data_IF_557221039527
#
_entry.id   IF_557221039527
#
_cell.length_a   1.000
_cell.length_b   1.000
_cell.length_c   1.000
_cell.angle_alpha   90.00
_cell.angle_beta   90.00
_cell.angle_gamma   90.00
#
_symmetry.space_group_name_H-M   'P 1'
#
loop_
_entity.id
_entity.type
_entity.pdbx_description
1 polymer ?
#
# COMPACT_ATOMS: atom_id res chain seq x y z
N UNK A 1 4.41 -25.78 -15.80
CA UNK A 1 4.45 -26.51 -14.51
C UNK A 1 3.50 -25.34 -13.66
N UNK A 2 2.49 -25.71 -13.29
CA UNK A 2 1.82 -24.39 -12.81
C UNK A 2 2.25 -23.26 -11.49
N UNK A 3 2.30 -21.95 -11.49
CA UNK A 3 2.15 -21.64 -10.41
C UNK A 3 0.95 -21.41 -9.32
N UNK A 4 0.63 -22.28 -9.40
CA UNK A 4 -1.09 -22.76 -8.30
C UNK A 4 0.00 -23.81 -7.16
N UNK A 5 0.94 -24.17 -7.41
CA UNK A 5 1.22 -25.56 -6.48
C UNK A 5 1.78 -25.57 -5.43
N UNK A 6 2.79 -23.60 -5.18
CA UNK A 6 3.04 -23.59 -3.88
C UNK A 6 2.31 -23.10 -2.89
N UNK A 7 1.53 -22.37 -3.10
CA UNK A 7 0.26 -22.21 -2.05
C UNK A 7 -0.32 -23.35 -1.20
N UNK A 8 -0.40 -24.49 -1.58
CA UNK A 8 -1.50 -25.34 -1.05
C UNK A 8 -0.68 -26.22 -0.13
N UNK A 9 1.03 -26.74 -0.15
CA UNK A 9 1.52 -27.51 1.05
C UNK A 9 1.65 -26.69 2.26
N UNK A 10 1.32 -25.67 2.53
CA UNK A 10 1.55 -25.12 3.99
C UNK A 10 0.52 -25.16 4.83
N UNK A 11 -0.16 -26.06 5.36
CA UNK A 11 -1.47 -25.44 5.85
C UNK A 11 -0.98 -26.36 7.29
N UNK A 12 0.71 -25.81 8.19
CA UNK A 12 1.14 -26.61 8.81
C UNK A 12 2.35 -25.35 9.33
N UNK A 13 2.45 -24.50 8.79
CA UNK A 13 3.92 -23.16 9.77
C UNK A 13 3.44 -21.57 9.22
N UNK A 14 2.61 -21.04 10.11
CA UNK A 14 2.69 -19.63 9.88
C UNK A 14 4.14 -19.00 10.00
N UNK A 15 4.44 -17.60 9.62
CA UNK A 15 4.23 -16.60 10.00
C UNK A 15 3.29 -15.52 9.48
N UNK A 16 1.73 -15.32 9.51
CA UNK A 16 0.80 -14.01 9.04
C UNK A 16 1.37 -13.00 10.04
N UNK A 17 1.47 -11.82 9.27
CA UNK A 17 2.80 -10.42 9.63
C UNK A 17 1.93 -10.22 10.85
N UNK A 18 2.87 -10.66 12.12
CA UNK A 18 2.62 -10.11 13.43
C UNK A 18 3.51 -8.47 13.48
N UNK A 19 2.63 -8.06 13.83
CA UNK A 19 3.36 -6.22 14.07
C UNK A 19 4.13 -6.43 15.49
N UNK A 20 5.27 -6.79 15.45
CA UNK A 20 6.24 -6.21 16.27
C UNK A 20 7.83 -5.52 16.63
N UNK A 21 8.37 -5.05 16.73
CA UNK A 21 9.39 -4.23 16.64
C UNK A 21 10.51 -3.69 15.30
N UNK A 22 10.19 -1.80 15.08
CA UNK A 22 11.04 -1.20 14.94
C UNK A 22 11.80 -0.38 15.87
N UNK A 23 12.17 -0.35 16.52
CA UNK A 23 13.07 0.86 17.43
C UNK A 23 13.58 2.08 16.28
N UNK A 24 13.33 3.47 15.74
CA UNK A 24 14.10 4.10 15.25
C UNK A 24 14.43 5.42 15.93
N UNK A 25 15.69 5.34 16.04
CA UNK A 25 16.08 6.39 16.67
C UNK A 25 16.17 7.78 15.99
N UNK A 26 16.61 9.19 16.67
CA UNK A 26 16.30 10.36 16.24
C UNK A 26 17.39 11.24 15.57
N UNK A 27 17.48 11.69 14.68
CA UNK A 27 18.82 12.41 14.01
C UNK A 27 18.15 13.99 14.42
N UNK A 28 19.65 14.65 15.41
CA UNK A 28 19.55 16.03 15.90
C UNK A 28 19.79 17.15 14.60
N UNK A 29 19.13 18.37 15.21
CA UNK A 29 18.79 19.25 13.86
C UNK A 29 19.82 20.21 14.83
N UNK A 30 21.13 20.54 13.62
CA UNK A 30 21.81 21.95 14.41
C UNK A 30 21.43 23.15 13.19
N UNK A 31 21.26 24.41 14.29
CA UNK A 31 20.82 25.35 13.60
C UNK A 31 22.36 25.99 13.74
N UNK A 32 22.91 27.37 12.60
CA UNK A 32 23.19 28.17 13.29
C UNK A 32 24.52 29.29 12.46
N UNK A 33 23.87 30.20 11.72
CA UNK A 33 24.08 31.88 11.83
C UNK A 33 25.49 32.41 11.19
N UNK A 34 25.23 33.45 10.04
CA UNK A 34 25.88 34.55 10.44
C UNK A 34 25.44 35.32 9.13
N UNK A 35 25.94 36.16 9.35
CA UNK A 35 25.62 37.74 8.40
C UNK A 35 26.61 38.12 7.62
N UNK A 36 26.61 39.34 6.67
CA UNK A 36 26.65 39.45 4.88
C UNK A 36 27.85 40.18 4.98
N UNK A 37 28.34 40.39 3.49
CA UNK A 37 28.12 41.49 2.46
C UNK A 37 29.06 41.14 1.52
N UNK A 38 28.51 41.92 0.41
CA UNK A 38 28.83 43.13 -0.69
C UNK A 38 29.94 42.19 -1.55
N UNK A 39 29.32 42.07 -2.68
CA UNK A 39 30.23 41.91 -3.88
C UNK A 39 31.86 42.16 -4.22
N UNK A 40 32.21 41.24 -5.27
CA UNK A 40 32.90 41.86 -6.69
C UNK A 40 33.39 39.98 -7.42
N UNK A 41 32.81 40.46 -8.63
CA UNK A 41 33.24 39.89 -10.10
C UNK A 41 34.61 39.57 -10.27
N UNK A 42 34.93 38.09 -10.21
CA UNK A 42 36.16 38.21 -11.08
C UNK A 42 35.77 36.53 -11.26
N UNK A 43 35.68 35.96 -12.64
CA UNK A 43 35.78 34.69 -13.23
C UNK A 43 36.99 34.08 -13.11
N UNK A 44 36.87 33.00 -12.47
CA UNK A 44 38.19 31.98 -12.78
C UNK A 44 37.51 30.72 -12.37
N UNK A 45 37.59 29.93 -13.22
CA UNK A 45 37.22 28.59 -13.43
C UNK A 45 38.27 27.47 -12.99
N UNK A 46 37.24 26.90 -11.42
CA UNK A 46 38.33 26.08 -10.91
C UNK A 46 37.13 24.81 -10.99
N UNK A 47 37.24 23.60 -11.82
CA UNK A 47 36.67 22.33 -12.06
C UNK A 47 36.61 21.79 -10.95
N UNK A 48 35.77 22.01 -9.49
CA UNK A 48 35.40 20.49 -8.78
C UNK A 48 34.45 20.62 -8.51
N UNK A 49 33.02 20.17 -9.66
CA UNK A 49 31.55 19.74 -9.30
C UNK A 49 31.35 18.25 -9.15
N UNK A 50 31.00 17.87 -7.94
CA UNK A 50 30.86 16.82 -7.66
C UNK A 50 29.93 16.09 -8.60
N UNK A 51 30.33 14.64 -9.11
CA UNK A 51 29.85 13.91 -10.16
C UNK A 51 28.25 14.14 -10.12
N UNK A 52 27.48 14.69 -11.40
CA UNK A 52 26.28 14.90 -11.51
C UNK A 52 26.27 13.61 -12.09
N UNK A 53 25.50 12.55 -11.38
CA UNK A 53 25.11 11.34 -11.58
C UNK A 53 24.21 11.80 -13.43
N UNK A 54 24.83 10.63 -13.88
CA UNK A 54 24.63 11.23 -16.03
C UNK A 54 23.19 10.73 -16.43
N UNK A 55 22.82 11.87 -17.15
CA UNK A 55 21.79 11.45 -17.42
C UNK A 55 21.02 10.19 -18.30
N UNK A 56 22.87 9.51 -18.36
CA UNK A 56 22.43 7.95 -19.07
C UNK A 56 21.73 7.32 -18.32
N UNK A 57 22.11 7.26 -17.00
CA UNK A 57 21.05 6.39 -15.93
C UNK A 57 20.33 6.67 -15.09
N UNK A 58 19.72 7.80 -15.00
CA UNK A 58 18.20 8.11 -15.34
C UNK A 58 17.10 7.74 -16.62
N UNK A 59 17.77 7.78 -17.79
CA UNK A 59 17.02 7.23 -18.66
C UNK A 59 17.30 5.90 -18.66
N UNK A 60 18.07 4.59 -18.51
CA UNK A 60 17.98 3.72 -17.98
C UNK A 60 17.23 3.02 -17.33
N UNK A 61 16.74 3.58 -15.86
CA UNK A 61 15.69 3.47 -15.05
C UNK A 61 14.39 3.01 -15.04
N UNK A 62 14.05 4.42 -16.32
CA UNK A 62 13.13 4.67 -16.88
C UNK A 62 12.53 3.70 -18.13
N UNK A 63 13.89 3.18 -18.94
CA UNK A 63 13.59 2.07 -20.16
C UNK A 63 13.86 0.91 -18.94
N UNK A 64 14.07 0.74 -18.12
CA UNK A 64 13.66 -0.88 -17.34
C UNK A 64 12.52 -0.78 -16.89
N UNK A 65 12.00 0.34 -15.90
CA UNK A 65 10.49 0.66 -15.75
C UNK A 65 9.66 0.07 -16.86
N UNK A 66 10.03 1.22 -18.24
CA UNK A 66 8.86 0.81 -18.94
C UNK A 66 9.07 -0.84 -19.81
N UNK A 67 9.96 -1.25 -20.00
CA UNK A 67 9.94 -2.87 -20.33
C UNK A 67 9.81 -3.49 -19.65
N UNK A 68 9.99 -2.98 -18.28
CA UNK A 68 8.80 -4.24 -16.84
C UNK A 68 7.20 -3.91 -16.61
N UNK A 69 6.78 -2.90 -17.10
CA UNK A 69 5.44 -2.54 -17.17
C UNK A 69 4.64 -3.45 -18.54
N UNK A 70 5.43 -3.16 -19.78
CA UNK A 70 5.00 -3.96 -20.72
C UNK A 70 5.67 -5.26 -21.32
N UNK A 71 6.33 -6.08 -20.09
CA UNK A 71 5.86 -7.56 -20.40
C UNK A 71 4.60 -8.00 -19.11
N UNK A 72 4.12 -6.82 -18.08
CA UNK A 72 2.94 -8.00 -17.58
C UNK A 72 1.87 -7.92 -18.41
N UNK A 73 1.18 -9.18 -17.86
CA UNK A 73 0.15 -9.78 -18.49
C UNK A 73 -0.92 -8.52 -18.58
N UNK A 74 -1.80 -8.25 -19.15
CA UNK A 74 -2.80 -7.40 -18.89
C UNK A 74 -3.55 -8.15 -18.06
N UNK A 75 -4.37 -9.01 -17.72
CA UNK A 75 -4.79 -9.50 -16.78
C UNK A 75 -4.66 -9.62 -15.51
N UNK A 76 -2.68 -9.87 -15.34
CA UNK A 76 -2.51 -9.75 -13.82
C UNK A 76 -2.11 -7.97 -13.54
N UNK A 77 -1.98 -7.41 -15.00
CA UNK A 77 -1.74 -5.84 -14.57
C UNK A 77 -3.61 -5.29 -13.82
N UNK A 78 -4.64 -5.78 -14.28
CA UNK A 78 -5.85 -5.77 -14.47
C UNK A 78 -6.36 -5.62 -12.89
N UNK A 79 -5.97 -6.83 -12.51
CA UNK A 79 -5.94 -7.71 -11.38
C UNK A 79 -5.09 -7.20 -9.97
N UNK A 80 -3.60 -6.43 -10.26
CA UNK A 80 -3.23 -5.60 -9.54
C UNK A 80 -3.03 -4.61 -8.82
N UNK A 81 -4.32 -3.56 -9.94
CA UNK A 81 -4.66 -2.28 -9.82
C UNK A 81 -5.97 -2.54 -9.15
N UNK A 82 -6.63 -3.13 -9.50
CA UNK A 82 -8.09 -3.06 -8.86
C UNK A 82 -7.96 -4.13 -7.64
N UNK A 83 -6.61 -4.42 -6.94
CA UNK A 83 -6.57 -5.13 -5.46
C UNK A 83 -6.11 -3.91 -4.90
N UNK A 84 -4.75 -3.11 -5.51
CA UNK A 84 -4.36 -1.75 -4.87
C UNK A 84 -5.31 -0.29 -4.62
N UNK A 85 -5.91 -0.70 -6.02
CA UNK A 85 -7.26 0.70 -5.28
C UNK A 85 -7.96 0.19 -4.17
N UNK A 86 -8.58 -1.18 -4.11
CA UNK A 86 -9.14 -1.34 -3.32
C UNK A 86 -9.03 -1.29 -1.41
N UNK A 87 -7.39 -1.71 -1.80
CA UNK A 87 -6.28 -1.13 -0.29
C UNK A 87 -6.97 0.19 -0.15
N UNK A 88 -7.14 0.82 -0.73
CA UNK A 88 -6.83 2.62 -1.08
C UNK A 88 -8.05 3.03 -0.73
N UNK A 89 -8.70 2.12 -1.28
CA UNK A 89 -10.82 2.56 -0.77
C UNK A 89 -10.75 2.48 0.72
N UNK A 90 -10.36 1.31 1.22
CA UNK A 90 -10.68 0.87 2.67
C UNK A 90 -9.60 1.68 3.87
N UNK A 91 -8.53 2.05 3.02
CA UNK A 91 -8.17 3.18 4.88
C UNK A 91 -8.42 4.20 4.30
N UNK A 92 -8.85 4.75 3.39
CA UNK A 92 -9.01 5.80 2.76
C UNK A 92 -10.44 6.74 3.62
N UNK A 93 -10.95 5.45 4.20
CA UNK A 93 -12.55 5.13 4.68
C UNK A 93 -13.15 6.91 5.62
N UNK A 94 -11.65 7.05 6.36
CA UNK A 94 -12.14 8.78 6.91
C UNK A 94 -11.24 9.94 6.41
N UNK A 95 -11.03 9.72 5.03
CA UNK A 95 -10.08 10.36 4.17
C UNK A 95 -8.51 11.11 4.57
N UNK A 96 -8.06 9.96 5.29
CA UNK A 96 -6.33 10.19 5.30
C UNK A 96 -6.21 8.63 5.23
N UNK A 97 -4.60 8.46 4.81
CA UNK A 97 -3.94 7.20 4.73
C UNK A 97 -2.98 7.57 5.45
N UNK A 98 -2.15 6.76 6.71
CA UNK A 98 -1.34 7.06 6.97
C UNK A 98 0.29 6.55 6.38
N UNK A 99 1.23 6.50 6.97
CA UNK A 99 2.09 6.46 6.69
C UNK A 99 2.83 4.76 6.86
N UNK A 100 2.14 3.98 8.07
CA UNK A 100 2.05 2.63 8.23
C UNK A 100 1.56 1.64 7.40
N UNK A 101 0.23 2.73 7.21
CA UNK A 101 -0.80 2.05 5.98
C UNK A 101 -0.07 1.89 4.52
N UNK A 102 0.42 3.07 4.17
CA UNK A 102 1.04 3.11 2.76
C UNK A 102 2.05 2.28 3.05
N UNK A 103 2.74 1.81 3.63
CA UNK A 103 4.28 1.24 3.86
C UNK A 103 3.71 -0.35 3.86
N UNK A 104 2.59 -0.74 4.19
CA UNK A 104 2.01 -2.08 4.17
C UNK A 104 1.19 -2.55 3.31
N UNK A 105 0.63 -1.52 2.78
CA UNK A 105 0.00 -1.61 0.97
C UNK A 105 1.13 -1.71 0.28
N UNK A 106 2.46 -0.96 0.07
CA UNK A 106 3.75 -1.68 -0.58
C UNK A 106 3.95 -2.64 -0.57
N UNK A 107 4.20 -3.19 0.37
CA UNK A 107 4.51 -4.90 0.90
C UNK A 107 3.25 -5.74 0.47
N UNK A 108 2.41 -5.27 0.44
CA UNK A 108 1.35 -6.59 0.23
C UNK A 108 1.61 -6.44 -1.13
N UNK A 109 1.53 -5.10 -2.59
CA UNK A 109 1.59 -5.20 -3.84
C UNK A 109 2.81 -5.78 -3.86
N UNK A 110 3.77 -5.93 -3.64
CA UNK A 110 5.29 -6.36 -3.32
C UNK A 110 4.76 -7.82 -3.83
N UNK A 111 4.67 -8.55 -2.76
CA UNK A 111 3.81 -9.99 -2.43
C UNK A 111 3.33 -10.74 -3.29
N UNK A 112 1.76 -9.54 -3.57
CA UNK A 112 0.85 -10.28 -4.41
C UNK A 112 1.17 -10.53 -6.17
N UNK A 113 2.43 -9.32 -6.09
CA UNK A 113 2.27 -9.58 -7.69
C UNK A 113 3.78 -9.98 -8.07
N UNK A 114 4.64 -9.64 -7.41
CA UNK A 114 5.88 -10.94 -7.35
C UNK A 114 6.78 -8.87 -8.49
N UNK A 115 6.31 -8.02 -8.04
CA UNK A 115 6.73 -6.64 -8.77
C UNK A 115 8.01 -6.31 -8.17
N UNK A 116 9.25 -5.59 -8.93
CA UNK A 116 10.31 -4.94 -7.83
C UNK A 116 9.57 -3.89 -7.31
N UNK A 117 10.28 -3.79 -6.39
CA UNK A 117 9.57 -2.58 -5.15
C UNK A 117 9.23 -1.19 -5.79
N UNK A 118 10.35 -1.24 -6.58
CA UNK A 118 9.54 0.55 -7.42
C UNK A 118 8.27 0.57 -7.90
N UNK A 119 8.25 -0.60 -8.55
CA UNK A 119 6.76 -0.77 -9.18
C UNK A 119 5.56 -0.83 -8.48
N UNK A 120 5.85 -1.66 -7.28
CA UNK A 120 4.70 -1.93 -6.10
C UNK A 120 4.40 -0.47 -5.36
N UNK A 121 5.58 0.51 -5.05
CA UNK A 121 5.40 1.73 -4.96
C UNK A 121 4.61 2.54 -6.45
N UNK A 122 5.14 2.67 -6.91
CA UNK A 122 4.14 3.21 -8.07
C UNK A 122 2.59 2.90 -7.74
N UNK A 123 2.39 1.41 -8.13
CA UNK A 123 1.18 1.11 -8.05
C UNK A 123 0.32 1.45 -7.26
N UNK A 124 1.06 1.72 -5.78
CA UNK A 124 0.14 2.38 -4.46
C UNK A 124 0.26 3.33 -4.75
N UNK A 125 1.08 4.30 -4.94
CA UNK A 125 0.67 5.87 -5.24
C UNK A 125 -0.24 6.36 -5.92
N UNK A 126 -0.31 5.11 -7.50
CA UNK A 126 -1.50 5.95 -8.67
C UNK A 126 -2.81 5.43 -8.29
N UNK A 127 -2.57 3.91 -7.09
CA UNK A 127 -4.38 3.68 -6.73
C UNK A 127 -4.80 4.32 -5.94
N UNK A 128 -4.08 5.36 -4.61
CA UNK A 128 -4.22 6.32 -3.72
C UNK A 128 -4.83 7.93 -4.28
N UNK A 129 -4.09 7.95 -5.74
CA UNK A 129 -4.33 9.33 -6.27
C UNK A 129 -5.51 8.98 -7.25
N UNK A 130 -5.96 7.74 -7.59
CA UNK A 130 -7.04 7.50 -8.19
C UNK A 130 -8.46 7.43 -7.49
N UNK A 131 -8.10 6.97 -6.23
CA UNK A 131 -8.93 6.74 -5.19
C UNK A 131 -9.71 8.41 -4.59
N UNK A 132 -8.44 9.01 -4.66
CA UNK A 132 -8.35 10.46 -3.82
C UNK A 132 -9.44 11.36 -5.37
N UNK A 133 -9.04 10.95 -6.76
CA UNK A 133 -9.79 11.62 -7.57
C UNK A 133 -11.01 11.06 -7.61
N UNK A 134 -11.41 10.13 -7.58
CA UNK A 134 -12.63 9.18 -8.39
C UNK A 134 -12.91 8.38 -7.48
N UNK A 135 -12.76 8.60 -6.18
CA UNK A 135 -13.35 7.38 -5.13
C UNK A 135 -14.78 7.98 -5.21
N UNK A 136 -15.41 8.62 -5.36
CA UNK A 136 -17.00 8.73 -5.44
C UNK A 136 -17.76 8.06 -6.42
N UNK A 137 -17.11 7.51 -7.58
CA UNK A 137 -17.35 7.25 -8.91
C UNK A 137 -17.10 6.13 -9.09
N UNK A 138 -15.74 5.59 -9.11
CA UNK A 138 -14.96 4.85 -9.38
C UNK A 138 -14.76 3.43 -8.15
N UNK A 139 -15.31 3.33 -6.90
CA UNK A 139 -15.70 2.37 -5.73
C UNK A 139 -16.01 1.13 -5.91
N UNK A 140 -17.58 1.28 -6.80
CA UNK A 140 -18.25 0.17 -7.00
C UNK A 140 -17.64 -0.14 -8.06
N UNK A 141 -17.45 0.28 -9.17
CA UNK A 141 -17.16 -0.31 -10.43
C UNK A 141 -15.58 -1.17 -10.23
N UNK A 142 -14.82 -0.62 -9.72
CA UNK A 142 -13.83 -1.34 -9.53
C UNK A 142 -13.97 -2.55 -8.65
N UNK A 143 -14.57 -2.53 -7.63
CA UNK A 143 -15.25 -3.84 -7.00
C UNK A 143 -15.99 -5.01 -7.42
N UNK A 144 -16.66 -4.72 -8.10
CA UNK A 144 -16.92 -5.22 -9.41
C UNK A 144 -16.25 -5.70 -10.88
N UNK A 145 -15.37 -5.28 -11.23
CA UNK A 145 -14.22 -5.72 -11.69
C UNK A 145 -13.62 -6.74 -11.11
N UNK A 146 -12.93 -6.50 -9.99
CA UNK A 146 -12.43 -7.46 -9.20
C UNK A 146 -13.07 -8.62 -8.75
N UNK A 147 -14.54 -8.64 -8.49
CA UNK A 147 -15.63 -9.62 -7.90
C UNK A 147 -15.56 -10.66 -9.49
N UNK A 148 -15.40 -9.72 -10.95
CA UNK A 148 -15.51 -10.66 -11.85
C UNK A 148 -14.06 -11.49 -12.16
N UNK A 149 -12.77 -10.76 -12.12
CA UNK A 149 -11.82 -11.62 -12.56
C UNK A 149 -11.56 -12.13 -11.25
N UNK A 150 -11.68 -12.15 -9.93
CA UNK A 150 -10.57 -12.72 -9.08
C UNK A 150 -11.46 -14.25 -8.25
N UNK A 151 -11.28 -15.04 -8.08
CA UNK A 151 -11.20 -16.18 -7.59
C UNK A 151 -11.81 -16.15 -6.13
N UNK A 152 -12.91 -17.34 -5.67
CA UNK A 152 -13.26 -16.56 -4.34
C UNK A 152 -12.11 -16.97 -3.21
N UNK A 153 -10.80 -17.41 -3.27
CA UNK A 153 -10.08 -17.37 -2.82
C UNK A 153 -9.09 -16.09 -2.01
N UNK A 154 -9.03 -15.98 -3.79
CA UNK A 154 -8.21 -14.30 -3.86
C UNK A 154 -9.31 -12.99 -3.24
N UNK A 155 -10.20 -13.09 -3.27
CA UNK A 155 -11.63 -12.42 -2.80
C UNK A 155 -11.61 -12.43 -1.20
N UNK A 156 -11.04 -13.76 -0.54
CA UNK A 156 -11.33 -14.19 0.97
C UNK A 156 -9.23 -13.12 1.06
N UNK A 157 -8.31 -13.70 0.60
CA UNK A 157 -7.31 -13.07 0.59
C UNK A 157 -7.34 -11.51 0.54
N UNK A 158 -7.68 -10.46 -0.31
CA UNK A 158 -8.02 -9.09 -0.60
C UNK A 158 -8.41 -8.52 1.25
N UNK A 159 -9.46 -9.66 1.40
CA UNK A 159 -10.55 -9.22 2.40
C UNK A 159 -9.10 -9.12 3.72
N UNK A 160 -8.43 -9.80 4.15
CA UNK A 160 -7.67 -10.41 5.05
C UNK A 160 -6.73 -8.94 5.12
N UNK A 161 -6.36 -8.75 3.37
CA UNK A 161 -5.37 -7.50 3.19
C UNK A 161 -6.46 -6.24 3.31
N UNK A 162 -7.19 -6.16 3.59
CA UNK A 162 -8.14 -5.14 3.67
C UNK A 162 -7.57 -4.67 5.46
N UNK A 163 -8.33 -5.34 6.13
CA UNK A 163 -8.01 -5.32 7.63
C UNK A 163 -6.53 -5.33 7.87
N UNK A 164 -6.05 -5.94 7.46
CA UNK A 164 -4.09 -5.71 7.40
C UNK A 164 -4.15 -4.08 7.52
N UNK A 165 -4.06 -3.89 6.47
CA UNK A 165 -3.46 -2.71 6.25
C UNK A 165 -4.94 -1.33 7.03
N UNK A 166 -5.45 -1.46 7.12
CA UNK A 166 -6.61 -0.79 8.38
C UNK A 166 -6.31 -0.54 9.35
N UNK A 167 -5.84 -1.67 9.71
CA UNK A 167 -4.97 -2.19 11.23
C UNK A 167 -3.68 -1.93 11.22
N UNK A 168 -2.65 -1.25 10.55
CA UNK A 168 -1.45 -1.21 10.01
C UNK A 168 -0.66 0.16 11.52
N UNK A 169 -1.60 0.66 11.65
CA UNK A 169 -1.59 2.05 12.83
C UNK A 169 -1.73 1.21 14.21
N UNK A 170 -2.69 0.28 14.33
CA UNK A 170 -3.15 -0.30 15.23
C UNK A 170 -3.98 0.07 15.83
N UNK A 171 -5.01 0.58 14.91
CA UNK A 171 -6.25 1.10 15.10
C UNK A 171 -7.52 1.39 13.49
N UNK A 172 -8.71 0.52 13.81
CA UNK A 172 -8.96 0.80 12.79
C UNK A 172 -10.51 1.09 13.06
N UNK A 173 -10.88 2.22 12.44
CA UNK A 173 -12.11 2.94 12.67
C UNK A 173 -13.02 2.71 11.98
N UNK A 174 -14.39 3.28 13.10
CA UNK A 174 -15.41 2.90 12.31
C UNK A 174 -16.14 2.80 10.98
N UNK A 175 -15.69 4.00 10.21
CA UNK A 175 -16.09 4.22 8.54
C UNK A 175 -14.86 3.15 8.28
N UNK A 176 -13.59 2.80 8.28
CA UNK A 176 -12.90 1.50 7.69
C UNK A 176 -13.58 0.54 7.91
N UNK A 177 -14.42 -0.18 9.00
CA UNK A 177 -14.63 -1.41 9.27
C UNK A 177 -15.70 -1.66 8.55
N UNK A 178 -16.69 -0.56 8.31
CA UNK A 178 -17.72 0.06 7.50
C UNK A 178 -17.56 -0.13 5.95
N UNK A 179 -16.35 0.60 5.51
CA UNK A 179 -16.05 0.38 3.71
C UNK A 179 -15.80 -1.25 3.56
N UNK A 180 -14.32 -1.95 4.68
CA UNK A 180 -14.29 -2.98 4.18
C UNK A 180 -15.60 -4.41 4.30
N UNK A 181 -16.41 -3.63 5.29
CA UNK A 181 -17.84 -4.75 5.28
C UNK A 181 -18.67 -4.55 3.97
N UNK A 182 -18.72 -3.44 3.34
CA UNK A 182 -19.47 -3.00 2.21
C UNK A 182 -18.59 -3.57 1.26
N UNK A 183 -17.20 -3.18 1.04
CA UNK A 183 -16.18 -4.05 -0.37
C UNK A 183 -16.25 -5.80 -0.04
N UNK A 184 -16.41 -6.41 1.37
CA UNK A 184 -17.10 -8.09 1.26
C UNK A 184 -18.41 -7.97 0.66
N UNK A 185 -19.49 -7.54 0.78
CA UNK A 185 -20.96 -7.42 0.14
C UNK A 185 -20.59 -7.45 -0.90
N UNK A 186 -20.09 -6.34 -1.58
CA UNK A 186 -19.68 -6.49 -3.61
C UNK A 186 -19.23 -7.35 -3.85
N UNK A 187 -17.82 -8.20 -3.04
CA UNK A 187 -17.42 -9.08 -3.75
C UNK A 187 -18.10 -10.38 -3.35
N UNK A 188 -19.35 -10.37 -3.20
CA UNK A 188 -20.22 -11.18 -2.72
C UNK A 188 -19.84 -12.64 -1.62
N UNK A 189 -18.87 -11.70 -1.03
CA UNK A 189 -18.68 -12.69 0.09
C UNK A 189 -19.73 -12.87 1.28
N UNK A 190 -19.86 -14.16 2.45
CA UNK A 190 -20.78 -14.34 2.97
C UNK A 190 -20.11 -13.43 4.41
N UNK A 191 -21.48 -13.66 4.95
CA UNK A 191 -20.97 -12.58 6.52
C UNK A 191 -20.38 -13.51 7.37
N UNK A 192 -20.34 -14.41 7.19
CA UNK A 192 -19.24 -15.52 7.93
C UNK A 192 -18.02 -15.40 7.62
N UNK A 193 -17.57 -15.26 6.42
CA UNK A 193 -16.27 -14.85 5.54
C UNK A 193 -15.97 -13.31 6.43
N UNK A 194 -16.47 -12.62 6.57
CA UNK A 194 -16.17 -11.20 6.79
C UNK A 194 -15.87 -10.86 8.26
N UNK A 195 -16.80 -11.91 9.23
CA UNK A 195 -16.58 -11.66 10.51
C UNK A 195 -15.78 -13.12 10.56
N UNK A 196 -15.02 -13.55 10.11
CA UNK A 196 -13.77 -14.95 10.28
C UNK A 196 -12.60 -13.92 10.07
N UNK A 197 -12.67 -12.80 9.35
CA UNK A 197 -11.63 -11.91 8.68
C UNK A 197 -11.49 -10.91 10.20
N UNK A 198 -12.40 -10.42 10.10
CA UNK A 198 -12.62 -9.32 11.64
C UNK A 198 -11.68 -9.60 12.35
N UNK A 199 -12.77 -10.74 12.66
CA UNK A 199 -12.37 -11.58 14.48
C UNK A 199 -10.65 -11.53 14.62
N UNK A 200 -9.89 -11.91 13.49
CA UNK A 200 -8.56 -11.70 14.07
C UNK A 200 -7.91 -10.12 14.19
N UNK A 201 -8.36 -9.19 14.01
CA UNK A 201 -8.50 -7.92 14.11
C UNK A 201 -9.13 -7.26 15.04
N UNK A 202 -9.97 -7.98 16.00
CA UNK A 202 -10.79 -7.69 17.49
C UNK A 202 -9.90 -6.27 18.29
N UNK A 203 -8.53 -6.83 18.68
CA UNK A 203 -8.22 -5.52 19.44
C UNK A 203 -7.27 -4.31 18.76
N UNK A 204 -8.01 -4.92 17.05
CA UNK A 204 -7.49 -2.74 16.76
C UNK A 204 -9.07 -2.10 16.58
N UNK A 205 -10.07 -2.79 16.66
CA UNK A 205 -11.20 -2.23 17.06
C UNK A 205 -11.31 -1.12 17.46
N UNK A 206 -11.60 0.16 17.07
CA UNK A 206 -11.96 1.73 17.75
C UNK A 206 -12.83 1.47 18.83
N UNK A 207 -14.04 0.65 18.54
CA UNK A 207 -15.20 0.65 19.14
C UNK A 207 -14.66 -0.55 20.21
N UNK A 208 -14.28 -1.36 20.26
CA UNK A 208 -13.77 -2.26 21.34
C UNK A 208 -12.80 -1.67 22.18
N UNK A 209 -12.21 -0.56 21.75
CA UNK A 209 -10.80 0.30 22.19
C UNK A 209 -11.64 1.25 23.58
N UNK A 210 -12.42 2.30 22.82
CA UNK A 210 -13.28 2.98 23.53
C UNK A 210 -14.11 2.55 25.08
N UNK A 211 -14.35 1.07 25.00
CA UNK A 211 -15.27 0.67 26.52
C UNK A 211 -14.63 0.05 26.88
N UNK A 212 -12.83 0.13 26.78
CA UNK A 212 -11.92 -0.73 28.02
C UNK A 212 -11.24 0.81 28.64
N UNK A 213 -11.37 1.89 27.97
CA UNK A 213 -10.62 3.00 28.54
C UNK A 213 -11.56 3.60 29.57
N UNK A 214 -12.84 3.23 29.60
CA UNK A 214 -13.82 3.77 30.92
C UNK A 214 -14.23 2.85 31.69
N UNK A 215 -13.21 2.07 32.38
CA UNK A 215 -13.22 0.98 33.30
C UNK A 215 -12.10 1.34 34.12
#
# INVERSE_FOLDING_TARGET
MNMLSFFYLSRQSRPVCRPRELYVRPVHAHRSTRRPRRVLLWVDVDSNTPERATPTAETETVRKIVQKLDQLPEQQARYIAAFAFLLSRAARADLQISADETALMERIIMQQSGLPEELALLVVQMAKTQNQLFGSTENYLVTREFERIATHEQKLALLDCLFAVTAADENITSEEDNVVKQIASELKLSHSDYIASRSRFREYLAVLKQGRRDQ
#
